data_IF_775534314578
#
_entry.id   IF_775534314578
#
_cell.length_a   1.000
_cell.length_b   1.000
_cell.length_c   1.000
_cell.angle_alpha   90.00
_cell.angle_beta   90.00
_cell.angle_gamma   90.00
#
_symmetry.space_group_name_H-M   'P 1'
#
loop_
_entity.id
_entity.type
_entity.pdbx_description
1 polymer ?
#
# COMPACT_ATOMS: atom_id res chain seq x y z
N UNK A 1 -8.96 -2.28 -34.46
CA UNK A 1 -7.86 -3.54 -34.48
C UNK A 1 -7.50 -4.55 -33.32
N UNK A 2 -8.11 -5.31 -32.75
CA UNK A 2 -7.53 -5.77 -31.30
C UNK A 2 -7.40 -7.53 -31.65
N UNK A 3 -7.18 -8.05 -32.78
CA UNK A 3 -6.63 -9.17 -33.04
C UNK A 3 -4.63 -9.28 -32.68
N UNK A 4 -4.08 -8.30 -32.36
CA UNK A 4 -2.82 -8.96 -32.34
C UNK A 4 -2.17 -9.26 -31.02
N UNK A 5 -3.12 -8.67 -29.88
CA UNK A 5 -2.57 -8.63 -28.41
C UNK A 5 -2.79 -10.25 -27.79
N UNK A 6 -3.69 -10.88 -27.89
CA UNK A 6 -4.00 -12.21 -27.60
C UNK A 6 -2.95 -13.44 -27.54
N UNK A 7 -2.10 -13.41 -29.20
CA UNK A 7 -1.34 -14.67 -29.07
C UNK A 7 0.22 -14.37 -28.22
N UNK A 8 0.46 -13.15 -28.20
CA UNK A 8 1.65 -12.78 -27.24
C UNK A 8 1.54 -12.95 -25.67
N UNK A 9 0.23 -13.07 -25.11
CA UNK A 9 0.18 -13.46 -23.93
C UNK A 9 0.51 -14.92 -23.53
N UNK A 10 0.40 -15.86 -24.29
CA UNK A 10 0.82 -17.39 -24.17
C UNK A 10 2.42 -17.64 -24.16
N UNK A 11 3.28 -16.60 -24.32
CA UNK A 11 4.42 -17.13 -24.02
C UNK A 11 5.51 -16.07 -22.76
N UNK A 12 4.71 -15.36 -22.09
CA UNK A 12 4.87 -14.57 -21.05
C UNK A 12 5.35 -15.47 -19.94
N UNK A 13 6.29 -15.08 -18.86
CA UNK A 13 6.85 -15.93 -18.18
C UNK A 13 5.68 -15.37 -16.95
N UNK A 14 5.69 -15.86 -16.19
CA UNK A 14 5.16 -15.18 -14.47
C UNK A 14 5.26 -13.41 -14.20
N UNK A 15 6.55 -13.11 -14.22
CA UNK A 15 7.09 -11.89 -13.89
C UNK A 15 6.71 -10.92 -15.40
N UNK A 16 6.54 -11.41 -16.82
CA UNK A 16 6.43 -10.42 -17.73
C UNK A 16 5.11 -10.12 -18.11
N UNK A 17 4.08 -10.86 -17.38
CA UNK A 17 2.91 -11.25 -16.97
C UNK A 17 2.52 -9.87 -16.21
N UNK A 18 3.06 -9.82 -14.80
CA UNK A 18 3.17 -9.14 -13.85
C UNK A 18 3.50 -7.57 -14.17
N UNK A 19 4.44 -7.34 -14.82
CA UNK A 19 5.14 -6.25 -15.54
C UNK A 19 4.09 -5.66 -16.81
N UNK A 20 3.47 -6.56 -17.14
CA UNK A 20 2.25 -6.18 -18.73
C UNK A 20 0.93 -5.62 -17.63
N UNK A 21 0.60 -6.10 -16.41
CA UNK A 21 -0.61 -5.60 -15.65
C UNK A 21 -0.46 -4.42 -15.29
N UNK A 22 0.92 -4.46 -14.53
CA UNK A 22 1.61 -2.81 -14.43
C UNK A 22 1.24 -1.58 -15.15
N UNK A 23 1.91 -2.14 -16.66
CA UNK A 23 2.09 -0.95 -17.60
C UNK A 23 0.85 -1.44 -18.31
N UNK A 24 0.15 -2.08 -18.62
CA UNK A 24 -1.50 -1.68 -18.64
C UNK A 24 -2.18 -1.15 -18.04
N UNK A 25 -2.57 -1.24 -16.55
CA UNK A 25 -2.96 -0.34 -15.53
C UNK A 25 -2.48 1.61 -15.45
N UNK A 26 -1.41 1.36 -15.55
CA UNK A 26 -0.66 2.82 -15.79
C UNK A 26 -0.81 3.78 -16.95
N UNK A 27 -1.22 3.05 -18.62
CA UNK A 27 -0.92 3.49 -19.76
C UNK A 27 -2.34 3.63 -19.85
N UNK A 28 -3.64 2.53 -19.75
CA UNK A 28 -4.84 2.45 -20.21
C UNK A 28 -5.46 2.30 -18.88
N UNK A 29 -5.46 2.42 -17.61
CA UNK A 29 -6.47 2.09 -16.30
C UNK A 29 -6.42 1.12 -16.10
N UNK A 30 -7.24 0.80 -15.01
CA UNK A 30 -7.26 -0.21 -14.04
C UNK A 30 -8.08 -1.10 -14.36
N UNK A 31 -9.39 -0.98 -15.41
CA UNK A 31 -10.17 -1.56 -16.00
C UNK A 31 -9.93 -2.32 -17.11
N UNK A 32 -8.69 -1.75 -18.08
CA UNK A 32 -8.40 -2.48 -19.03
C UNK A 32 -6.88 -3.50 -18.60
N UNK A 33 -6.41 -3.11 -16.93
CA UNK A 33 -5.91 -4.34 -16.28
C UNK A 33 -6.60 -5.38 -16.00
N UNK A 34 -7.56 -5.13 -15.25
CA UNK A 34 -8.25 -5.93 -15.23
C UNK A 34 -9.02 -7.01 -16.20
N UNK A 35 -9.50 -6.66 -16.83
CA UNK A 35 -9.59 -7.42 -18.45
C UNK A 35 -8.35 -8.26 -18.92
N UNK A 36 -7.24 -7.80 -19.20
CA UNK A 36 -5.90 -8.61 -19.24
C UNK A 36 -5.62 -9.15 -18.23
N UNK A 37 -6.20 -9.28 -17.16
CA UNK A 37 -6.04 -10.56 -15.99
C UNK A 37 -6.75 -11.10 -16.07
N UNK A 38 -8.59 -11.23 -16.96
CA UNK A 38 -9.60 -12.48 -16.69
C UNK A 38 -9.40 -13.12 -18.27
N UNK A 39 -8.51 -12.73 -18.81
CA UNK A 39 -8.10 -12.98 -20.38
C UNK A 39 -7.06 -14.42 -19.95
N UNK A 40 -6.09 -14.12 -18.64
CA UNK A 40 -5.32 -15.40 -18.50
C UNK A 40 -5.44 -16.35 -18.12
N UNK A 41 -4.93 -17.87 -18.68
CA UNK A 41 -5.41 -19.15 -18.70
C UNK A 41 -5.30 -19.31 -16.76
N UNK A 42 -6.32 -19.97 -16.19
CA UNK A 42 -5.73 -19.84 -14.84
C UNK A 42 -4.73 -20.63 -14.52
N UNK A 43 -4.44 -21.58 -14.99
CA UNK A 43 -2.78 -22.58 -14.85
C UNK A 43 -1.28 -21.73 -14.89
N UNK A 44 -1.97 -20.74 -14.89
CA UNK A 44 -0.85 -19.58 -15.32
C UNK A 44 -0.68 -18.13 -14.26
N UNK A 45 -1.73 -18.37 -13.67
CA UNK A 45 -1.67 -17.15 -12.68
C UNK A 45 -1.38 -17.54 -11.35
N UNK A 46 0.09 -17.49 -11.61
CA UNK A 46 0.57 -17.24 -10.34
C UNK A 46 0.97 -16.60 -9.02
N UNK A 47 0.72 -16.63 -8.09
CA UNK A 47 1.17 -15.27 -7.00
C UNK A 47 1.41 -13.99 -7.65
N UNK A 48 2.54 -13.79 -8.00
CA UNK A 48 3.02 -12.64 -8.51
C UNK A 48 2.19 -11.80 -9.49
N UNK A 49 1.23 -12.49 -10.36
CA UNK A 49 0.69 -11.55 -11.35
C UNK A 49 -0.55 -11.16 -10.29
N UNK A 50 -1.08 -12.20 -9.18
CA UNK A 50 -1.76 -11.68 -8.11
C UNK A 50 -1.61 -9.96 -7.12
N UNK A 51 -0.02 -10.08 -7.40
CA UNK A 51 0.66 -9.29 -6.30
C UNK A 51 0.33 -8.29 -7.94
N UNK A 52 0.68 -7.99 -8.81
CA UNK A 52 0.76 -7.12 -9.98
C UNK A 52 -0.80 -6.28 -9.97
N UNK A 53 -1.71 -6.76 -9.88
CA UNK A 53 -2.85 -6.43 -10.01
C UNK A 53 -4.05 -6.05 -8.49
N UNK A 54 -3.01 -6.49 -7.40
CA UNK A 54 -3.48 -6.06 -5.82
C UNK A 54 -2.58 -4.45 -6.11
N UNK A 55 -1.72 -4.50 -6.92
CA UNK A 55 -0.53 -3.59 -6.57
C UNK A 55 -1.39 -2.32 -7.61
N UNK A 56 -2.31 -2.50 -8.95
CA UNK A 56 -2.72 -1.46 -9.63
C UNK A 56 -3.94 -1.12 -8.56
N UNK A 57 -5.15 -1.67 -7.59
CA UNK A 57 -5.54 -1.07 -6.78
C UNK A 57 -5.56 -0.33 -6.22
N UNK A 58 -4.51 -0.26 -5.51
CA UNK A 58 -3.89 0.22 -4.49
C UNK A 58 -3.34 1.89 -5.31
N UNK A 59 -2.48 2.00 -6.49
CA UNK A 59 -2.82 2.89 -6.98
C UNK A 59 -3.19 3.95 -7.32
N UNK A 60 -4.46 3.26 -8.24
CA UNK A 60 -5.90 4.08 -8.30
C UNK A 60 -6.85 3.96 -7.10
N UNK A 61 -6.06 3.93 -6.06
CA UNK A 61 -7.18 4.29 -4.54
C UNK A 61 -8.70 3.67 -4.75
N UNK A 62 -9.16 2.71 -5.83
CA UNK A 62 -10.44 2.40 -6.08
C UNK A 62 -11.20 1.52 -5.99
N UNK A 63 -11.00 0.29 -4.55
CA UNK A 63 -11.64 -0.33 -4.57
C UNK A 63 -10.66 -1.46 -3.23
N UNK A 64 -11.73 -1.39 -2.07
CA UNK A 64 -11.35 -2.27 -1.19
C UNK A 64 -11.88 -3.90 -1.31
N UNK A 65 -13.41 -3.81 -1.99
CA UNK A 65 -14.12 -5.08 -2.10
C UNK A 65 -13.39 -5.96 -3.09
N UNK A 66 -12.54 -5.14 -4.62
CA UNK A 66 -11.96 -5.79 -4.85
C UNK A 66 -10.91 -6.59 -4.85
N UNK A 67 -10.39 -5.62 -4.12
CA UNK A 67 -9.31 -6.62 -3.52
C UNK A 67 -9.22 -7.70 -2.86
N UNK A 68 -10.68 -7.45 -1.94
CA UNK A 68 -11.31 -8.57 -0.94
C UNK A 68 -11.61 -10.01 -2.53
N UNK A 69 -12.00 -9.55 -3.17
CA UNK A 69 -12.62 -10.49 -4.51
C UNK A 69 -11.09 -11.50 -5.06
N UNK A 70 -10.28 -10.49 -5.54
CA UNK A 70 -9.52 -11.22 -5.89
C UNK A 70 -8.34 -12.02 -4.47
N UNK A 71 -8.13 -11.82 -3.38
CA UNK A 71 -7.58 -12.55 -2.35
C UNK A 71 -8.69 -14.07 -2.13
N UNK A 72 -9.80 -13.68 -2.25
CA UNK A 72 -10.78 -14.96 -2.07
C UNK A 72 -10.24 -15.86 -3.44
N UNK A 73 -10.26 -15.54 -4.39
CA UNK A 73 -9.51 -16.37 -5.45
C UNK A 73 -8.31 -16.88 -5.21
N UNK A 74 -7.39 -16.40 -4.39
CA UNK A 74 -6.06 -16.91 -4.75
C UNK A 74 -6.01 -17.81 -3.42
N UNK A 75 -7.47 -18.28 -2.56
CA UNK A 75 -7.39 -18.66 -1.69
C UNK A 75 -8.35 -19.96 -1.57
N UNK A 76 -8.92 -19.94 -3.46
CA UNK A 76 -9.94 -20.76 -3.68
C UNK A 76 -8.80 -21.81 -4.84
N UNK A 77 -7.88 -20.98 -5.10
CA UNK A 77 -6.18 -21.78 -5.82
C UNK A 77 -5.29 -22.56 -4.96
N UNK A 78 -5.23 -22.40 -3.51
CA UNK A 78 -4.73 -22.58 -2.71
C UNK A 78 -5.24 -22.60 -1.75
N UNK A 79 -5.76 -24.06 -1.65
CA UNK A 79 -6.86 -24.35 -0.28
C UNK A 79 -5.99 -24.83 0.99
N UNK A 80 -4.78 -24.80 1.66
CA UNK A 80 -4.22 -25.14 2.57
C UNK A 80 -4.58 -24.24 3.74
N UNK A 81 -5.73 -23.24 3.80
CA UNK A 81 -6.26 -22.26 4.16
C UNK A 81 -7.40 -21.93 5.20
N UNK A 82 -7.82 -22.84 5.30
CA UNK A 82 -9.29 -22.81 5.69
C UNK A 82 -9.46 -22.30 7.40
N UNK A 83 -8.65 -22.11 8.20
CA UNK A 83 -9.13 -21.82 9.52
C UNK A 83 -8.57 -20.15 10.09
N UNK A 84 -7.29 -19.60 9.41
CA UNK A 84 -6.88 -18.41 10.24
C UNK A 84 -7.83 -17.32 9.58
N UNK A 85 -7.77 -16.05 11.01
CA UNK A 85 -8.29 -14.75 10.32
C UNK A 85 -8.18 -14.14 9.61
N UNK A 86 -8.58 -13.44 9.03
CA UNK A 86 -8.25 -12.29 8.17
C UNK A 86 -6.67 -11.30 8.00
N UNK A 87 -6.55 -11.40 9.55
CA UNK A 87 -5.40 -10.87 9.29
C UNK A 87 -3.89 -11.49 9.81
N UNK A 88 -4.20 -12.64 9.92
CA UNK A 88 -2.65 -13.81 10.22
C UNK A 88 -2.72 -14.45 9.13
N UNK A 89 -4.07 -13.98 7.92
CA UNK A 89 -3.78 -15.11 7.08
C UNK A 89 -2.93 -13.86 5.79
N UNK A 90 -2.85 -12.33 6.33
CA UNK A 90 -1.80 -11.42 5.99
C UNK A 90 -0.59 -11.18 6.21
N UNK A 91 -0.29 -11.61 6.98
CA UNK A 91 0.96 -11.87 8.25
C UNK A 91 1.32 -13.22 7.76
N UNK A 92 0.74 -13.99 7.36
CA UNK A 92 1.68 -15.09 6.85
C UNK A 92 2.16 -14.90 5.39
N UNK A 93 0.62 -14.19 4.56
CA UNK A 93 1.15 -13.87 3.19
C UNK A 93 2.83 -13.31 3.16
N UNK A 94 2.68 -12.51 4.37
CA UNK A 94 3.73 -11.32 3.93
C UNK A 94 5.22 -12.09 4.51
N UNK A 95 4.96 -12.78 5.25
CA UNK A 95 5.98 -13.65 5.57
C UNK A 95 6.88 -14.81 4.49
N UNK A 96 5.83 -15.12 4.07
CA UNK A 96 6.24 -16.37 2.70
C UNK A 96 6.57 -15.26 1.76
N UNK A 97 6.23 -14.24 1.39
CA UNK A 97 6.77 -12.86 0.50
C UNK A 97 8.48 -13.12 1.20
N UNK A 98 8.56 -12.41 2.32
CA UNK A 98 10.14 -12.60 2.63
C UNK A 98 11.02 -13.58 2.48
N UNK A 99 9.96 -14.36 2.71
CA UNK A 99 11.26 -15.89 2.49
C UNK A 99 11.50 -16.38 1.44
N UNK A 100 10.56 -15.66 -0.01
CA UNK A 100 10.22 -16.49 -1.64
C UNK A 100 11.43 -15.18 -2.02
N UNK A 101 11.76 -13.53 -1.02
CA UNK A 101 12.45 -12.55 -2.11
C UNK A 101 12.10 -11.81 -2.75
N UNK A 102 10.56 -12.18 -2.59
CA UNK A 102 9.78 -11.05 -3.57
C UNK A 102 9.37 -9.94 -2.88
N UNK A 103 9.84 -10.10 -1.52
CA UNK A 103 9.14 -8.66 -0.49
C UNK A 103 9.90 -7.35 -0.79
N UNK A 104 9.36 -6.64 -1.36
CA UNK A 104 9.85 -4.74 -1.25
C UNK A 104 9.07 -4.39 -0.63
N UNK A 105 9.61 -2.55 -0.60
CA UNK A 105 9.28 -1.20 0.21
C UNK A 105 7.77 -1.04 -0.12
N UNK A 106 7.42 -1.12 -1.36
CA UNK A 106 5.78 -1.52 -2.04
C UNK A 106 4.93 -2.08 -0.93
N UNK A 107 6.14 -3.36 -0.82
CA UNK A 107 4.79 -4.47 -0.18
C UNK A 107 4.34 -4.07 1.79
N UNK A 108 5.51 -3.38 1.58
CA UNK A 108 5.53 -3.17 3.21
C UNK A 108 4.41 -1.83 3.58
N UNK A 109 4.26 -0.97 2.36
CA UNK A 109 3.19 0.33 2.38
C UNK A 109 1.94 -0.54 2.22
N UNK A 110 1.61 -1.39 1.91
CA UNK A 110 0.59 -2.11 1.41
C UNK A 110 0.05 -3.13 2.70
N UNK A 111 0.97 -3.74 3.56
CA UNK A 111 0.50 -4.25 4.74
C UNK A 111 0.30 -3.26 6.06
N UNK A 112 1.05 -1.94 5.64
CA UNK A 112 0.44 -0.72 6.69
C UNK A 112 -0.74 -0.34 6.24
N UNK A 113 -1.00 -0.12 5.22
CA UNK A 113 -2.38 0.61 4.74
C UNK A 113 -3.75 -0.44 4.69
N UNK A 114 -3.13 -1.88 4.64
CA UNK A 114 -4.38 -2.82 5.43
C UNK A 114 -4.38 -3.25 6.57
N UNK A 115 -3.54 -2.96 7.74
CA UNK A 115 -3.97 -2.74 8.94
C UNK A 115 -4.56 -1.13 9.33
N UNK A 116 -4.40 -0.09 8.56
CA UNK A 116 -4.89 1.12 8.68
C UNK A 116 -6.68 1.01 8.39
N UNK A 117 -6.50 0.51 7.22
CA UNK A 117 -8.32 -0.07 7.14
C UNK A 117 -8.72 -0.56 7.79
N UNK A 118 -8.29 -1.42 8.25
CA UNK A 118 -8.32 -2.76 9.44
C UNK A 118 -8.91 -1.62 11.00
N UNK A 119 -8.43 -0.88 11.01
CA UNK A 119 -8.54 -0.32 12.66
C UNK A 119 -7.64 -1.08 13.32
N UNK A 120 -6.71 -1.67 12.04
CA UNK A 120 -5.74 -2.89 13.70
C UNK A 120 -4.48 -1.78 13.75
N UNK A 121 -4.28 -0.95 14.94
CA UNK A 121 -3.77 -0.37 15.90
C UNK A 121 -2.38 -1.35 16.25
N UNK A 122 -2.42 -2.21 16.52
CA UNK A 122 -1.53 -2.78 17.65
C UNK A 122 -0.58 -4.34 16.28
N UNK A 123 -1.44 -4.29 15.04
CA UNK A 123 -0.56 -4.89 13.90
C UNK A 123 0.24 -3.93 13.43
N UNK A 124 -0.20 -2.34 12.87
CA UNK A 124 0.45 -1.18 12.18
C UNK A 124 1.44 -0.83 13.19
N UNK A 125 1.04 -1.11 14.24
CA UNK A 125 2.66 -0.26 15.19
C UNK A 125 3.43 -1.20 15.17
N UNK A 126 3.05 -2.69 15.30
CA UNK A 126 4.19 -4.00 15.61
C UNK A 126 5.18 -3.70 13.82
N UNK A 127 4.51 -3.42 12.90
CA UNK A 127 4.87 -3.35 11.34
C UNK A 127 5.67 -2.34 11.42
N UNK A 128 5.42 -1.30 12.07
CA UNK A 128 6.18 0.09 11.67
C UNK A 128 7.10 0.30 12.44
N UNK A 129 7.67 -0.16 14.20
CA UNK A 129 8.45 -0.64 14.33
C UNK A 129 9.81 -1.91 13.65
N UNK A 130 9.27 -2.70 12.59
CA UNK A 130 10.14 -3.44 11.77
C UNK A 130 10.44 -2.85 10.83
N UNK A 131 9.41 -2.10 9.94
CA UNK A 131 10.04 -1.09 9.06
C UNK A 131 11.04 0.15 9.81
N UNK A 132 11.28 0.22 10.37
CA UNK A 132 12.00 1.25 11.05
C UNK A 132 13.39 1.04 11.21
N UNK A 133 13.39 -0.37 11.15
CA UNK A 133 15.02 -1.05 10.99
C UNK A 133 15.39 -2.00 10.20
N UNK A 134 14.37 -2.56 8.94
CA UNK A 134 14.46 -3.20 8.07
C UNK A 134 15.01 -2.06 6.40
N UNK A 135 16.16 -2.28 6.20
CA UNK A 135 16.59 -1.37 5.11
C UNK A 135 16.26 -1.85 4.17
N UNK A 136 15.40 -2.45 3.99
CA UNK A 136 14.22 -2.74 2.25
C UNK A 136 13.21 -1.71 2.52
N UNK A 137 12.59 -1.52 4.03
CA UNK A 137 12.01 -0.54 4.35
C UNK A 137 11.74 0.67 3.64
N UNK A 138 11.40 1.86 2.96
CA UNK A 138 11.48 3.02 2.20
C UNK A 138 10.27 3.26 3.68
N UNK A 139 10.61 4.31 4.10
CA UNK A 139 10.16 5.15 4.94
C UNK A 139 10.07 6.10 4.66
N UNK A 140 9.20 7.31 4.15
CA UNK A 140 8.68 8.48 3.94
C UNK A 140 7.95 9.17 4.48
N UNK A 141 7.70 10.43 4.05
CA UNK A 141 6.53 11.00 5.21
C UNK A 141 5.12 10.88 5.31
N UNK A 142 4.98 10.44 4.03
CA UNK A 142 3.65 9.38 3.95
C UNK A 142 3.37 8.24 4.93
N UNK A 143 4.19 7.65 5.24
CA UNK A 143 4.15 6.19 6.10
C UNK A 143 3.80 6.67 7.24
N UNK A 144 4.31 7.83 7.77
CA UNK A 144 4.15 8.77 9.25
C UNK A 144 3.25 9.83 8.65
N UNK A 145 2.53 10.01 8.37
CA UNK A 145 1.01 10.76 8.15
C UNK A 145 -0.01 9.64 8.01
N UNK A 146 0.36 8.45 7.11
CA UNK A 146 -1.30 7.32 7.37
C UNK A 146 -1.24 7.02 9.16
N UNK A 147 0.31 6.48 9.71
CA UNK A 147 -0.27 6.24 10.86
C UNK A 147 -0.68 6.97 11.83
N UNK A 148 -0.20 8.23 11.81
CA UNK A 148 -0.54 9.37 11.93
C UNK A 148 -2.23 9.52 12.10
N UNK A 149 -2.96 9.32 11.17
CA UNK A 149 -4.34 9.09 10.64
C UNK A 149 -4.90 8.06 11.34
N UNK A 150 -4.29 7.07 11.32
CA UNK A 150 -5.36 6.17 12.03
C UNK A 150 -5.01 6.19 13.59
N UNK A 151 -3.95 6.28 14.31
CA UNK A 151 -4.32 6.94 15.65
C UNK A 151 -5.24 8.46 16.09
N UNK A 152 -5.47 8.95 15.00
CA UNK A 152 -6.55 10.19 14.88
C UNK A 152 -7.88 9.38 15.28
N UNK A 153 -8.15 8.44 14.19
CA UNK A 153 -9.57 7.72 14.40
C UNK A 153 -9.48 7.07 15.32
N UNK A 154 -8.78 6.38 15.96
CA UNK A 154 -8.97 6.19 17.72
C UNK A 154 -8.86 7.23 18.83
N UNK A 155 -8.45 8.43 18.88
CA UNK A 155 -8.37 9.29 19.32
C UNK A 155 -7.27 9.81 20.25
N UNK A 156 -5.92 8.76 20.17
CA UNK A 156 -5.07 8.77 20.22
C UNK A 156 -4.12 9.84 20.03
N UNK A 157 -4.62 11.31 20.52
CA UNK A 157 -3.62 12.99 19.54
C UNK A 157 -1.70 12.75 20.75
N UNK A 158 -1.83 12.41 20.91
CA UNK A 158 -0.10 11.84 21.41
C UNK A 158 0.87 10.82 20.49
N UNK A 159 -0.01 10.11 19.95
CA UNK A 159 0.82 9.17 19.28
C UNK A 159 0.60 9.96 17.59
N UNK A 160 -0.83 10.83 17.30
CA UNK A 160 -0.65 11.53 16.30
C UNK A 160 0.72 12.53 16.20
N UNK A 161 0.53 13.23 17.42
CA UNK A 161 1.51 14.26 16.84
C UNK A 161 3.20 13.23 16.87
N UNK A 162 3.58 12.69 17.45
CA UNK A 162 4.72 11.94 17.26
C UNK A 162 4.98 11.23 16.26
N UNK A 163 4.20 11.06 15.28
CA UNK A 163 4.05 10.38 14.00
C UNK A 163 4.34 12.08 13.10
N UNK A 164 3.56 12.97 13.27
CA UNK A 164 3.60 13.88 12.38
C UNK A 164 5.10 14.79 12.37
N UNK A 165 5.53 14.10 13.93
CA UNK A 165 6.85 14.80 13.91
C UNK A 165 8.03 14.22 13.07
N UNK A 166 8.15 12.97 13.32
CA UNK A 166 9.17 11.89 12.33
C UNK A 166 8.29 12.15 11.09
N UNK A 167 7.32 12.62 10.71
CA UNK A 167 7.04 12.92 8.91
C UNK A 167 7.65 14.01 8.98
N UNK A 168 7.59 15.28 9.51
CA UNK A 168 8.24 16.39 9.37
C UNK A 168 9.83 16.10 9.57
N UNK A 169 10.55 15.48 10.02
CA UNK A 169 11.81 15.55 9.77
C UNK A 169 12.50 14.65 8.29
N UNK A 170 11.72 14.26 7.67
CA UNK A 170 11.67 13.04 6.69
C UNK A 170 10.77 14.12 4.98
N UNK A 171 10.49 15.26 5.33
CA UNK A 171 9.79 16.11 4.78
C UNK A 171 11.26 16.75 3.98
N UNK A 172 11.67 16.40 2.64
CA UNK A 172 12.42 16.87 2.31
C UNK A 172 12.52 17.29 0.63
N UNK A 173 13.69 18.15 -0.11
CA UNK A 173 13.54 18.30 -1.59
C UNK A 173 11.97 18.67 -2.27
N UNK A 174 11.86 17.80 -3.37
CA UNK A 174 10.93 18.52 -4.21
C UNK A 174 9.31 17.88 -3.17
N UNK A 175 9.32 17.44 -2.12
CA UNK A 175 7.75 16.73 -1.94
C UNK A 175 7.76 17.26 -0.58
N UNK A 176 8.67 18.43 0.33
CA UNK A 176 8.48 19.13 1.38
C UNK A 176 7.65 20.04 1.51
N UNK A 177 6.91 20.89 0.42
CA UNK A 177 5.94 21.53 0.51
C UNK A 177 4.29 20.89 0.75
N UNK A 178 4.34 19.82 -0.48
CA UNK A 178 2.76 18.57 0.09
C UNK A 178 3.18 18.00 1.37
N UNK A 179 4.38 18.15 1.99
CA UNK A 179 4.88 16.82 3.52
C UNK A 179 3.87 18.12 4.34
N UNK A 180 4.51 19.43 3.94
CA UNK A 180 3.98 20.51 5.44
C UNK A 180 2.40 20.66 5.32
N UNK A 181 2.09 20.91 4.20
CA UNK A 181 0.72 20.86 4.16
C UNK A 181 -0.30 20.03 4.62
N UNK A 182 0.30 18.91 4.22
CA UNK A 182 -0.63 17.60 5.06
C UNK A 182 -0.28 17.57 6.15
N UNK A 183 0.90 17.41 7.28
CA UNK A 183 1.01 17.43 8.17
C UNK A 183 0.28 18.70 8.96
N UNK A 184 0.68 19.90 8.57
CA UNK A 184 -0.66 21.22 8.68
C UNK A 184 -1.92 21.09 9.21
N UNK A 185 -2.86 20.02 7.79
CA UNK A 185 -3.88 19.78 8.40
C UNK A 185 -4.45 18.71 8.74
N UNK A 186 -3.39 17.77 9.43
CA UNK A 186 -3.61 16.79 10.27
C UNK A 186 -3.61 17.65 12.02
N UNK A 187 -2.27 18.87 12.33
CA UNK A 187 -2.55 19.44 13.22
C UNK A 187 -3.74 19.94 13.53
N UNK A 188 -3.96 20.87 12.41
CA UNK A 188 -5.83 21.56 12.20
C UNK A 188 -6.47 20.86 12.63
N UNK A 189 -6.83 18.90 12.69
CA UNK A 189 -7.91 18.55 12.72
C UNK A 189 -7.49 17.73 13.95
N UNK A 190 -6.94 18.05 14.64
CA UNK A 190 -6.42 17.48 15.91
C UNK A 190 -6.53 18.70 16.96
N UNK A 191 -7.45 19.69 16.91
CA UNK A 191 -7.57 21.15 17.13
C UNK A 191 -5.94 21.70 17.66
N UNK A 192 -4.80 21.58 17.36
CA UNK A 192 -3.47 21.56 18.07
C UNK A 192 -2.72 23.36 17.20
N UNK A 193 -3.99 24.40 17.65
CA UNK A 193 -3.46 25.21 16.97
C UNK A 193 -2.09 25.81 17.16
N UNK A 194 -1.48 25.57 17.80
CA UNK A 194 0.52 26.20 18.01
C UNK A 194 1.24 24.94 16.68
N UNK A 195 1.17 23.89 16.93
CA UNK A 195 1.87 23.15 15.53
C UNK A 195 1.53 24.02 14.36
N UNK A 196 0.03 23.67 14.03
CA UNK A 196 -0.24 25.12 13.39
C UNK A 196 0.05 26.11 12.42
N UNK A 197 0.72 26.75 13.51
CA UNK A 197 1.15 28.26 13.58
C UNK A 197 2.29 28.69 13.44
N UNK A 198 3.36 27.32 14.03
CA UNK A 198 4.41 27.28 13.93
C UNK A 198 4.88 26.55 12.56
N UNK A 199 3.62 25.95 11.82
CA UNK A 199 4.14 24.78 10.61
C UNK A 199 3.89 26.13 9.77
N UNK A 200 2.52 26.80 9.51
CA UNK A 200 2.31 28.00 8.87
C UNK A 200 3.65 28.69 7.93
N UNK A 201 4.29 29.84 9.22
CA UNK A 201 5.50 30.23 9.38
C UNK A 201 6.24 30.13 8.68
N UNK A 202 6.77 28.64 8.68
CA UNK A 202 7.87 27.56 7.74
C UNK A 202 7.77 28.03 6.62
N UNK A 203 6.27 27.43 6.18
CA UNK A 203 5.37 27.18 5.01
C UNK A 203 5.66 28.72 4.26
N UNK A 204 5.81 30.15 4.93
CA UNK A 204 5.60 31.07 4.07
C UNK A 204 7.40 31.43 3.46
N UNK A 205 8.13 30.55 4.39
CA UNK A 205 9.56 30.99 3.75
C UNK A 205 9.72 29.90 2.85
N UNK A 206 8.69 28.97 2.00
CA UNK A 206 9.05 28.19 0.75
C UNK A 206 9.40 28.69 -0.20
#
# INVERSE_FOLDING_TARGET
MEWMSNERNYNLSPEGIAKQINLISRVHGLEQAERYFRGLPDAKVEFKIYAALLTCYVQHNKSLEKAETIMKKIKESHPANINMGKYEKLDRLMREMKEKDVFNGSTYIIWLNAYVAALNIKGMEKLLMEMEVDPLATINWCTYTTAANDYRKVHNFEKVTAMLKKSEHLARGKTKRLAFESIQTMYAMIGNKDEVHRLWNICKKF
#
